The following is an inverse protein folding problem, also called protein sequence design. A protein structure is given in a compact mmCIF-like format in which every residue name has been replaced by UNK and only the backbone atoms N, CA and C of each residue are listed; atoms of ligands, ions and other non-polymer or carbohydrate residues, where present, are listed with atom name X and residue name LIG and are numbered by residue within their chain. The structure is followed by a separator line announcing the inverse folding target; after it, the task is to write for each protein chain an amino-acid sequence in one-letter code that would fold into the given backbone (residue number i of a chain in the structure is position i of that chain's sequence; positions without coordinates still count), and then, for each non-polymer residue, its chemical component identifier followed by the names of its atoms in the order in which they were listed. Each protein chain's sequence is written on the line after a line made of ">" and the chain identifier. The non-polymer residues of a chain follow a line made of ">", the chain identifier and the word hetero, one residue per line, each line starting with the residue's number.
data_IF_882476896699
#
_entry.id   IF_882476896699
#
_cell.length_a   1.000
_cell.length_b   1.000
_cell.length_c   1.000
_cell.angle_alpha   90.00
_cell.angle_beta   90.00
_cell.angle_gamma   90.00
#
_symmetry.space_group_name_H-M   'P 1'
#
loop_
_entity.id
_entity.type
_entity.pdbx_description
1 polymer ?
#
# COMPACT_ATOMS: atom_id res chain seq x y z
N UNK A 1 42.39 23.06 -5.29
CA UNK A 1 40.93 22.24 -4.57
C UNK A 1 39.72 21.82 -5.34
N UNK A 2 39.92 20.12 -4.97
CA UNK A 2 39.22 19.43 -5.80
C UNK A 2 37.72 19.51 -5.52
N UNK A 3 36.52 20.42 -5.94
CA UNK A 3 35.32 19.69 -5.16
C UNK A 3 35.01 18.49 -5.41
N UNK A 4 34.75 18.17 -3.88
CA UNK A 4 33.74 16.77 -3.62
C UNK A 4 32.16 17.18 -4.05
N UNK A 5 31.94 16.86 -5.33
CA UNK A 5 30.64 16.88 -5.57
C UNK A 5 30.37 15.36 -5.15
N UNK A 6 29.49 16.14 -3.77
CA UNK A 6 28.51 14.90 -3.15
C UNK A 6 27.55 14.35 -4.36
N UNK A 7 27.89 12.94 -4.94
CA UNK A 7 27.19 12.10 -5.54
C UNK A 7 26.08 12.05 -4.82
N UNK A 8 24.87 12.60 -5.03
CA UNK A 8 23.07 12.59 -4.11
C UNK A 8 22.97 11.01 -5.05
N UNK A 9 23.40 9.87 -4.48
CA UNK A 9 22.95 8.86 -4.78
C UNK A 9 21.19 9.42 -5.35
N UNK A 10 20.91 8.96 -6.47
CA UNK A 10 19.47 9.38 -6.85
C UNK A 10 18.56 7.79 -6.30
N UNK A 11 17.50 8.38 -5.39
CA UNK A 11 16.69 7.48 -4.61
C UNK A 11 15.56 7.08 -5.81
N UNK A 12 15.87 5.35 -5.69
CA UNK A 12 14.88 5.00 -6.85
C UNK A 12 13.54 5.04 -6.56
N UNK A 13 12.86 3.88 -7.14
CA UNK A 13 11.06 4.25 -7.32
C UNK A 13 10.54 3.84 -6.32
N UNK A 14 9.76 4.30 -5.75
CA UNK A 14 8.69 3.80 -5.05
C UNK A 14 7.29 3.15 -5.50
N UNK A 15 7.38 1.99 -5.91
CA UNK A 15 5.94 1.57 -6.32
C UNK A 15 4.81 1.54 -5.51
N UNK A 16 3.97 1.86 -5.70
CA UNK A 16 2.80 1.80 -4.50
C UNK A 16 1.47 1.05 -4.79
N UNK A 17 1.04 -0.14 -5.16
CA UNK A 17 0.08 -0.96 -5.71
C UNK A 17 -1.08 -0.82 -4.84
N UNK A 18 -2.05 -0.06 -5.65
CA UNK A 18 -3.63 -0.33 -5.14
C UNK A 18 -3.95 1.08 -4.28
N UNK A 19 -3.72 2.03 -5.06
CA UNK A 19 -3.66 3.54 -4.50
C UNK A 19 -5.42 3.89 -4.99
N UNK A 20 -6.01 4.38 -3.69
CA UNK A 20 -7.37 4.82 -3.38
C UNK A 20 -7.49 6.37 -2.93
N UNK A 21 -8.22 6.78 -2.76
CA UNK A 21 -7.93 8.23 -2.26
C UNK A 21 -7.98 8.12 -0.20
N UNK A 22 -7.47 7.22 -0.07
CA UNK A 22 -7.26 7.29 1.12
C UNK A 22 -5.66 7.01 1.52
N UNK A 23 -5.56 5.47 2.35
CA UNK A 23 -4.40 5.31 2.60
C UNK A 23 -3.16 5.05 1.32
N UNK A 24 -3.42 4.55 0.58
CA UNK A 24 -2.20 4.64 -1.03
C UNK A 24 -1.78 5.70 -1.39
N UNK A 25 -3.03 7.15 -1.62
CA UNK A 25 -2.27 7.97 -1.64
C UNK A 25 -1.51 8.85 -0.75
N UNK A 26 -1.90 8.86 0.68
CA UNK A 26 -1.14 9.11 2.28
C UNK A 26 0.25 8.45 1.72
N UNK A 27 0.46 7.48 1.46
CA UNK A 27 1.84 6.56 0.91
C UNK A 27 2.61 7.15 -0.04
N UNK A 28 1.61 7.19 -0.97
CA UNK A 28 2.55 7.69 -2.76
C UNK A 28 2.83 9.50 -2.28
N UNK A 29 2.30 10.14 -1.54
CA UNK A 29 2.70 11.69 -0.76
C UNK A 29 3.90 11.74 -0.11
N UNK A 30 3.49 10.95 0.72
CA UNK A 30 4.55 10.93 1.46
C UNK A 30 5.95 10.23 1.13
N UNK A 31 6.15 9.57 0.03
CA UNK A 31 7.33 9.42 -0.49
C UNK A 31 7.51 10.34 -1.94
N UNK A 32 6.58 10.54 -2.13
CA UNK A 32 7.11 12.18 -3.02
C UNK A 32 7.95 12.79 -2.25
N UNK A 33 6.87 13.23 -1.27
CA UNK A 33 7.70 14.78 0.06
C UNK A 33 9.46 14.21 0.12
N UNK A 34 9.58 12.52 0.27
CA UNK A 34 10.88 12.31 0.71
C UNK A 34 11.84 12.35 -0.13
N UNK A 35 11.33 12.48 -1.62
CA UNK A 35 12.12 12.98 -2.85
C UNK A 35 12.51 11.47 -3.42
N UNK A 36 11.33 10.43 -3.36
CA UNK A 36 11.21 9.74 -4.48
C UNK A 36 10.22 9.92 -5.85
N UNK A 37 10.86 9.40 -6.72
CA UNK A 37 9.68 8.71 -8.05
C UNK A 37 9.05 8.12 -7.57
N UNK A 38 7.61 8.34 -7.76
CA UNK A 38 6.77 7.69 -7.25
C UNK A 38 5.39 7.30 -8.81
N UNK A 39 5.57 5.66 -8.36
CA UNK A 39 4.75 4.94 -9.48
C UNK A 39 3.36 4.58 -8.57
N UNK A 40 2.41 5.27 -9.16
CA UNK A 40 1.00 4.93 -8.79
C UNK A 40 0.26 4.11 -9.21
N UNK A 41 -0.43 2.76 -8.74
CA UNK A 41 -1.04 1.55 -9.44
C UNK A 41 -1.95 1.29 -9.40
N UNK A 42 -3.51 1.64 -9.49
CA UNK A 42 -4.55 1.27 -9.51
C UNK A 42 -5.12 0.83 -10.87
N UNK A 43 -6.70 -0.01 -11.02
CA UNK A 43 -7.56 -0.12 -11.90
C UNK A 43 -8.33 0.97 -12.67
N UNK A 44 -7.99 2.25 -11.55
CA UNK A 44 -8.82 3.41 -12.18
C UNK A 44 -7.76 4.11 -12.82
N UNK A 45 -7.47 4.01 -14.08
CA UNK A 45 -6.37 5.09 -14.77
C UNK A 45 -6.59 6.59 -14.38
N UNK A 46 -7.56 7.08 -14.54
CA UNK A 46 -8.52 8.73 -15.05
C UNK A 46 -8.30 9.22 -13.51
N UNK A 47 -8.84 8.33 -12.31
CA UNK A 47 -9.02 8.91 -10.70
C UNK A 47 -7.02 8.76 -10.71
N UNK A 48 -6.22 7.76 -10.82
CA UNK A 48 -5.34 7.80 -10.72
C UNK A 48 -4.34 9.00 -11.66
N UNK A 49 -4.43 9.60 -12.32
CA UNK A 49 -4.06 10.30 -13.01
C UNK A 49 -4.10 11.83 -12.30
N UNK A 50 -5.27 12.10 -11.91
CA UNK A 50 -5.45 13.18 -11.10
C UNK A 50 -4.97 12.97 -9.72
N UNK A 51 -4.24 11.79 -9.05
CA UNK A 51 -3.55 11.84 -8.09
C UNK A 51 -2.27 12.04 -7.79
N UNK A 52 -1.53 11.75 -9.44
CA UNK A 52 -0.56 12.05 -10.14
C UNK A 52 -0.19 13.06 -10.27
N UNK A 53 -1.23 14.27 -10.56
CA UNK A 53 -0.89 15.38 -11.09
C UNK A 53 -0.96 16.01 -9.78
N UNK A 54 -2.05 16.31 -8.07
CA UNK A 54 -1.88 16.13 -7.09
C UNK A 54 -0.38 16.67 -6.63
N UNK A 55 -0.28 14.67 -6.52
CA UNK A 55 1.32 14.66 -5.62
C UNK A 55 2.09 15.48 -6.69
N UNK A 56 2.14 15.18 -7.38
CA UNK A 56 3.15 16.32 -8.36
C UNK A 56 3.42 17.98 -8.08
N UNK A 57 2.28 18.25 -8.42
CA UNK A 57 2.15 19.54 -7.81
C UNK A 57 2.56 19.98 -6.61
N UNK A 58 1.84 19.45 -5.10
CA UNK A 58 2.29 19.76 -3.62
C UNK A 58 4.00 19.41 -3.86
N UNK A 59 4.33 18.14 -3.74
CA UNK A 59 5.25 17.33 -3.49
C UNK A 59 6.69 18.19 -4.38
N UNK A 60 6.68 18.27 -5.80
CA UNK A 60 7.50 18.85 -6.18
C UNK A 60 8.45 17.56 -7.17
N UNK A 61 7.18 16.63 -7.26
CA UNK A 61 7.74 15.24 -6.96
C UNK A 61 7.36 14.44 -8.82
N UNK A 62 8.16 13.63 -9.53
CA UNK A 62 7.90 13.05 -10.44
C UNK A 62 6.96 11.87 -10.04
N UNK A 63 5.75 11.71 -10.08
CA UNK A 63 4.76 10.58 -9.86
C UNK A 63 4.12 9.85 -11.64
N UNK A 64 4.22 9.15 -11.36
CA UNK A 64 3.45 8.38 -13.00
C UNK A 64 2.34 7.24 -12.37
N UNK A 65 1.47 7.82 -13.50
CA UNK A 65 -0.42 7.04 -12.89
C UNK A 65 0.03 5.74 -14.08
N UNK A 66 -0.48 4.71 -13.28
CA UNK A 66 0.10 3.39 -14.54
C UNK A 66 -1.53 2.14 -13.99
N UNK A 67 -1.86 1.59 -14.61
CA UNK A 67 -2.69 1.02 -14.97
C UNK A 67 -2.35 -0.32 -14.70
N UNK A 68 -3.34 -0.85 -13.45
CA UNK A 68 -2.79 -2.46 -12.81
C UNK A 68 -4.19 -3.26 -12.55
N UNK A 69 -4.16 -4.37 -12.87
CA UNK A 69 -5.58 -5.58 -12.09
C UNK A 69 -4.60 -6.41 -11.49
N UNK A 70 -4.59 -6.52 -10.42
CA UNK A 70 -4.02 -7.50 -9.58
C UNK A 70 -4.38 -8.88 -9.45
N UNK A 71 -5.37 -8.87 -10.01
CA UNK A 71 -6.42 -10.32 -10.08
C UNK A 71 -6.14 -10.84 -11.70
N UNK A 72 -5.11 -10.18 -12.46
CA UNK A 72 -4.30 -10.18 -13.40
C UNK A 72 -3.07 -10.50 -13.54
N UNK A 73 -2.78 -11.93 -13.98
CA UNK A 73 -1.16 -11.84 -14.56
C UNK A 73 -0.49 -11.07 -15.41
N UNK A 74 -1.32 -10.84 -16.51
CA UNK A 74 -0.97 -10.33 -17.61
C UNK A 74 -0.86 -8.97 -17.23
N UNK A 75 -1.79 -8.31 -16.89
CA UNK A 75 -1.89 -7.18 -15.97
C UNK A 75 -0.64 -6.12 -15.31
N UNK A 76 -0.45 -7.49 -14.38
CA UNK A 76 0.63 -7.24 -13.99
C UNK A 76 2.23 -7.30 -13.99
N UNK A 77 2.27 -8.27 -15.09
CA UNK A 77 3.82 -7.95 -15.97
C UNK A 77 3.57 -7.26 -16.76
N UNK A 78 2.87 -6.02 -17.66
CA UNK A 78 2.29 -5.37 -18.29
C UNK A 78 2.63 -3.85 -17.82
N UNK A 79 1.95 -3.45 -16.77
CA UNK A 79 2.45 -2.75 -15.70
C UNK A 79 3.67 -2.71 -15.00
N UNK A 80 3.99 -3.70 -14.39
CA UNK A 80 5.65 -3.66 -13.82
C UNK A 80 6.71 -3.44 -15.22
N UNK A 81 6.67 -3.46 -16.00
CA UNK A 81 7.47 -3.37 -17.67
C UNK A 81 7.26 -1.59 -17.51
N UNK A 82 6.13 -1.13 -17.67
CA UNK A 82 6.04 0.06 -17.53
C UNK A 82 7.04 0.85 -15.88
N UNK A 83 6.54 -0.16 -14.69
CA UNK A 83 7.22 0.63 -13.57
C UNK A 83 8.74 0.37 -13.58
N UNK A 84 9.45 -0.52 -14.25
CA UNK A 84 10.99 -1.09 -14.13
C UNK A 84 11.40 -0.24 -15.17
N UNK A 85 10.79 0.31 -16.25
CA UNK A 85 11.51 1.10 -17.28
C UNK A 85 11.78 2.93 -16.71
N UNK A 86 10.97 3.54 -15.42
CA UNK A 86 11.45 4.19 -15.06
C UNK A 86 12.91 4.16 -14.14
N UNK A 87 13.10 3.22 -14.14
CA UNK A 87 14.42 2.36 -13.47
C UNK A 87 14.05 1.83 -11.68
N UNK A 88 15.10 1.93 -11.26
CA UNK A 88 15.34 0.65 -9.97
C UNK A 88 14.29 0.82 -9.06
N UNK A 89 13.30 -0.49 -8.57
CA UNK A 89 12.20 0.02 -8.03
C UNK A 89 12.94 -0.69 -6.59
N UNK A 90 13.07 0.88 -5.79
CA UNK A 90 13.85 0.65 -4.32
C UNK A 90 12.48 0.27 -3.23
N UNK A 91 11.69 0.44 -3.72
CA UNK A 91 10.57 0.08 -2.52
C UNK A 91 9.33 -0.31 -2.97
N UNK A 92 8.88 -1.42 -2.93
CA UNK A 92 6.75 -1.91 -3.18
C UNK A 92 6.28 -1.49 -1.81
N UNK A 93 5.29 -0.87 -2.17
CA UNK A 93 4.01 -0.87 -1.32
C UNK A 93 2.66 -1.47 -1.53
N UNK A 94 2.84 -3.03 -1.34
CA UNK A 94 1.22 -3.46 -1.60
C UNK A 94 0.34 -3.27 -0.77
N UNK A 95 -0.87 -2.74 -1.30
CA UNK A 95 -1.82 -1.89 -0.41
C UNK A 95 -3.48 -2.62 -1.15
N UNK A 96 -3.17 -3.23 -2.30
CA UNK A 96 -4.46 -3.66 -2.98
C UNK A 96 -5.17 -4.58 -2.23
N UNK A 97 -6.59 -4.66 -2.18
CA UNK A 97 -7.91 -5.35 -2.01
C UNK A 97 -8.60 -5.81 -2.99
N UNK A 98 -9.53 -6.72 -2.38
CA UNK A 98 -10.93 -6.72 -3.54
C UNK A 98 -11.68 -5.98 -2.61
N UNK A 99 -12.81 -5.15 -2.27
CA UNK A 99 -13.94 -4.38 -2.13
C UNK A 99 -14.64 -5.56 -1.47
N UNK A 100 -15.05 -5.81 -0.54
CA UNK A 100 -15.95 -6.91 0.14
C UNK A 100 -17.09 -6.27 0.79
N UNK A 101 -18.09 -6.68 1.09
CA UNK A 101 -19.24 -5.93 1.47
C UNK A 101 -18.81 -5.61 3.15
N UNK A 102 -19.06 -4.45 3.45
CA UNK A 102 -19.46 -4.05 5.24
C UNK A 102 -19.83 -5.55 5.99
N UNK A 103 -21.42 -5.43 5.07
CA UNK A 103 -21.87 -6.39 5.89
C UNK A 103 -21.36 -8.18 5.82
N UNK A 104 -21.58 -8.97 6.95
CA UNK A 104 -21.31 -10.16 6.78
C UNK A 104 -21.87 -11.01 5.95
N UNK A 105 -21.43 -11.90 5.13
CA UNK A 105 -22.20 -12.83 4.14
C UNK A 105 -22.55 -14.09 5.05
N UNK A 106 -23.48 -14.46 4.49
CA UNK A 106 -23.48 -16.30 5.36
C UNK A 106 -22.86 -16.97 4.36
N UNK A 107 -22.02 -17.79 4.98
CA UNK A 107 -20.63 -18.60 4.11
C UNK A 107 -21.50 -19.42 3.36
N UNK A 108 -22.68 -20.03 3.29
CA UNK A 108 -23.23 -20.34 1.92
C UNK A 108 -23.89 -19.31 0.85
N UNK A 109 -23.80 -18.47 0.75
CA UNK A 109 -23.99 -17.16 0.28
C UNK A 109 -23.17 -16.77 -0.54
N UNK A 110 -21.61 -16.91 -0.36
CA UNK A 110 -20.51 -16.54 -0.20
C UNK A 110 -20.40 -16.89 -1.76
N UNK A 111 -19.95 -16.80 -3.03
CA UNK A 111 -20.27 -17.29 -4.68
C UNK A 111 -18.50 -17.58 -4.85
N UNK A 112 -18.29 -18.47 -5.47
CA UNK A 112 -16.70 -18.93 -5.82
C UNK A 112 -16.24 -18.15 -5.95
N UNK A 113 -16.77 -17.26 -6.94
CA UNK A 113 -15.99 -16.49 -7.57
C UNK A 113 -15.50 -15.08 -7.51
N UNK A 114 -16.24 -15.17 -6.18
CA UNK A 114 -15.72 -13.52 -5.18
C UNK A 114 -14.85 -14.08 -4.29
N UNK A 115 -14.81 -15.08 -3.87
CA UNK A 115 -13.60 -15.79 -2.92
C UNK A 115 -12.43 -15.82 -4.02
N UNK A 116 -12.44 -16.77 -5.00
CA UNK A 116 -11.27 -16.62 -5.66
C UNK A 116 -10.56 -15.76 -5.97
N UNK A 117 -11.45 -14.35 -6.55
CA UNK A 117 -11.31 -13.08 -6.73
C UNK A 117 -10.29 -12.35 -5.25
N UNK A 118 -10.81 -12.74 -4.40
CA UNK A 118 -10.04 -12.45 -3.66
C UNK A 118 -9.01 -12.95 -2.94
N UNK A 119 -8.79 -14.02 -3.29
CA UNK A 119 -7.53 -14.63 -3.21
C UNK A 119 -6.43 -14.33 -4.40
N UNK A 120 -6.95 -14.09 -5.23
CA UNK A 120 -6.36 -13.38 -6.49
C UNK A 120 -5.62 -12.24 -6.53
N UNK A 121 -6.28 -11.16 -6.09
CA UNK A 121 -5.97 -9.52 -5.65
C UNK A 121 -4.93 -10.18 -4.47
N UNK A 122 -5.89 -10.62 -3.29
CA UNK A 122 -4.77 -10.22 -1.82
C UNK A 122 -3.22 -10.98 -1.90
N UNK A 123 -3.60 -12.15 -2.09
CA UNK A 123 -2.12 -12.64 -2.40
C UNK A 123 -1.40 -13.36 -3.72
N UNK A 124 -2.20 -13.18 -4.81
CA UNK A 124 -1.74 -13.61 -5.81
C UNK A 124 -0.90 -12.99 -6.39
N UNK A 125 -1.69 -11.70 -6.65
CA UNK A 125 -1.37 -10.72 -6.90
C UNK A 125 0.04 -9.95 -6.48
N UNK A 126 -0.47 -9.76 -4.96
CA UNK A 126 0.99 -9.69 -4.09
C UNK A 126 2.12 -10.38 -4.61
N UNK A 127 1.99 -12.00 -4.69
CA UNK A 127 3.27 -12.90 -5.32
C UNK A 127 4.02 -11.93 -5.97
N UNK A 128 3.02 -11.60 -7.09
CA UNK A 128 3.48 -11.44 -8.50
C UNK A 128 4.17 -9.93 -8.76
N UNK A 129 3.53 -9.07 -8.08
CA UNK A 129 4.28 -7.77 -7.35
C UNK A 129 5.29 -8.00 -7.02
N UNK A 130 5.86 -8.96 -6.21
CA UNK A 130 7.21 -8.83 -5.32
C UNK A 130 7.82 -9.53 -6.20
N UNK A 131 7.38 -10.58 -7.24
CA UNK A 131 8.59 -11.41 -8.00
C UNK A 131 8.50 -10.34 -9.10
N UNK A 132 8.23 -9.71 -9.44
CA UNK A 132 8.76 -8.24 -10.34
C UNK A 132 10.00 -7.69 -10.03
N UNK A 133 9.77 -7.53 -8.84
CA UNK A 133 10.75 -6.00 -7.99
C UNK A 133 11.69 -6.70 -7.65
N UNK A 134 11.78 -8.32 -6.69
CA UNK A 134 12.94 -8.85 -5.79
C UNK A 134 14.34 -8.86 -6.77
N UNK A 135 14.87 -9.34 -7.99
CA UNK A 135 15.67 -9.51 -8.74
C UNK A 135 16.64 -8.61 -8.70
N UNK A 136 15.65 -7.07 -9.53
CA UNK A 136 16.63 -5.86 -9.47
C UNK A 136 16.73 -5.40 -7.51
N UNK A 137 16.23 -5.80 -7.05
CA UNK A 137 16.44 -5.60 -5.22
C UNK A 137 17.54 -6.40 -4.95
N UNK A 138 17.82 -8.10 -4.84
CA UNK A 138 18.87 -8.69 -4.88
C UNK A 138 20.09 -8.21 -5.51
N UNK A 139 19.84 -7.93 -6.73
CA UNK A 139 21.11 -7.50 -7.55
C UNK A 139 22.03 -6.40 -6.26
N UNK A 140 21.28 -5.37 -6.45
CA UNK A 140 21.43 -4.32 -5.66
C UNK A 140 22.21 -4.10 -4.00
N UNK A 141 21.62 -5.74 -3.39
CA UNK A 141 21.42 -5.80 -2.11
C UNK A 141 20.62 -4.80 -0.99
N UNK A 142 19.72 -4.01 -1.70
CA UNK A 142 18.68 -3.12 -1.12
C UNK A 142 17.48 -2.96 -1.63
N UNK A 143 16.30 -3.03 -0.78
CA UNK A 143 15.17 -2.77 -1.05
C UNK A 143 13.98 -2.91 0.07
N UNK A 144 12.94 -2.55 -0.09
CA UNK A 144 11.90 -2.34 0.58
C UNK A 144 10.34 -3.15 0.27
N UNK A 145 9.54 -4.24 0.96
CA UNK A 145 8.45 -4.33 0.26
C UNK A 145 7.61 -4.25 1.61
N UNK A 146 6.35 -3.59 1.65
CA UNK A 146 5.58 -3.74 2.67
C UNK A 146 3.97 -4.41 2.03
N UNK A 147 3.31 -5.34 2.51
CA UNK A 147 2.08 -5.26 2.81
C UNK A 147 1.45 -5.24 3.49
N UNK A 148 -0.19 -4.86 3.24
CA UNK A 148 -1.12 -3.53 4.07
C UNK A 148 -1.87 -4.84 4.75
N UNK A 149 -1.60 -5.19 5.75
CA UNK A 149 -2.36 -6.02 6.17
C UNK A 149 -3.66 -5.53 7.68
N UNK A 150 -4.68 -6.20 7.48
CA UNK A 150 -5.98 -5.60 8.55
C UNK A 150 -5.61 -6.81 9.54
N UNK A 151 -6.80 -6.68 10.83
CA UNK A 151 -7.10 -7.71 11.92
C UNK A 151 -7.97 -8.55 11.07
N UNK A 152 -8.10 -8.67 9.93
CA UNK A 152 -8.48 -10.13 9.40
C UNK A 152 -7.02 -10.83 8.92
N UNK A 153 -6.27 -10.16 8.79
CA UNK A 153 -4.73 -11.20 8.92
C UNK A 153 -4.10 -12.13 9.82
N UNK A 154 -5.19 -11.57 10.83
CA UNK A 154 -4.79 -12.12 12.52
C UNK A 154 -6.16 -13.12 12.97
N UNK A 155 -7.15 -12.88 12.71
CA UNK A 155 -8.00 -13.95 12.88
C UNK A 155 -9.29 -13.89 12.00
N UNK A 156 -10.00 -15.41 11.97
CA UNK A 156 -10.83 -15.22 11.19
C UNK A 156 -12.63 -14.41 11.62
N UNK A 157 -13.33 -13.90 10.75
CA UNK A 157 -14.59 -13.71 11.06
C UNK A 157 -15.42 -14.20 10.51
N UNK A 158 -16.52 -14.08 11.62
CA UNK A 158 -17.84 -15.24 10.71
C UNK A 158 -18.51 -13.70 9.61
N UNK A 159 -18.82 -14.32 8.96
CA UNK A 159 -19.11 -14.26 7.16
C UNK A 159 -18.15 -13.08 6.62
N UNK A 160 -16.68 -13.23 6.83
CA UNK A 160 -15.81 -12.41 6.16
C UNK A 160 -14.68 -13.42 5.55
N UNK A 161 -15.29 -14.60 5.24
CA UNK A 161 -14.39 -15.62 4.74
C UNK A 161 -13.26 -15.49 3.59
N UNK A 162 -13.57 -14.65 2.56
CA UNK A 162 -12.79 -14.25 1.48
C UNK A 162 -11.96 -13.25 1.94
N UNK A 163 -12.53 -11.91 2.78
CA UNK A 163 -11.34 -11.11 3.10
C UNK A 163 -10.14 -11.89 3.96
N UNK A 164 -10.40 -12.30 4.91
CA UNK A 164 -10.31 -13.60 6.08
C UNK A 164 -8.91 -14.25 5.28
N UNK A 165 -9.33 -15.22 4.43
CA UNK A 165 -8.16 -15.98 3.75
C UNK A 165 -7.37 -15.35 2.87
N UNK A 166 -7.86 -14.62 2.20
CA UNK A 166 -6.50 -13.32 1.07
C UNK A 166 -5.61 -12.76 2.29
N UNK A 167 -6.36 -12.26 3.43
CA UNK A 167 -5.19 -11.97 4.26
C UNK A 167 -4.32 -12.63 5.06
N UNK A 168 -4.81 -13.75 5.23
CA UNK A 168 -3.51 -14.40 6.14
C UNK A 168 -3.17 -14.98 4.95
N UNK A 169 -3.13 -15.32 3.78
CA UNK A 169 -2.53 -16.20 2.68
C UNK A 169 -1.39 -14.79 2.17
N UNK A 170 -1.97 -13.45 2.85
CA UNK A 170 -0.42 -12.30 2.28
C UNK A 170 0.02 -12.62 3.58
N UNK A 171 0.00 -12.63 4.50
CA UNK A 171 1.21 -12.51 6.22
C UNK A 171 1.73 -14.00 5.91
N UNK A 172 0.84 -14.96 5.26
CA UNK A 172 1.99 -16.32 5.78
C UNK A 172 3.32 -15.84 4.26
N UNK A 173 2.93 -15.20 2.84
CA UNK A 173 3.58 -14.97 1.96
C UNK A 173 4.95 -13.74 2.25
N UNK A 174 4.28 -12.63 3.23
CA UNK A 174 5.49 -11.82 3.59
C UNK A 174 6.33 -12.57 5.15
N UNK A 175 5.95 -13.55 5.56
CA UNK A 175 6.74 -14.63 6.35
C UNK A 175 7.89 -14.79 5.55
N UNK A 176 7.32 -15.72 4.58
CA UNK A 176 8.44 -16.31 3.65
C UNK A 176 9.23 -15.26 3.01
N UNK A 177 9.02 -14.46 2.43
CA UNK A 177 9.90 -13.46 1.55
C UNK A 177 10.67 -12.93 3.08
N UNK A 178 10.09 -12.37 4.33
CA UNK A 178 11.11 -11.75 5.19
C UNK A 178 12.09 -12.70 5.34
N UNK A 179 11.94 -14.05 5.63
CA UNK A 179 13.11 -15.18 6.34
C UNK A 179 13.85 -15.68 4.89
N UNK A 180 13.68 -15.79 3.49
CA UNK A 180 14.57 -15.43 2.14
C UNK A 180 14.67 -14.35 1.67
N UNK A 181 14.77 -13.08 2.15
CA UNK A 181 15.45 -11.91 1.29
C UNK A 181 16.00 -11.52 2.06
N UNK A 182 15.48 -10.90 3.41
CA UNK A 182 16.56 -10.36 4.46
C UNK A 182 17.86 -10.63 4.38
N UNK A 183 18.48 -11.74 4.28
CA UNK A 183 19.77 -12.46 4.39
C UNK A 183 20.28 -11.25 2.91
N UNK A 184 20.04 -10.83 2.17
CA UNK A 184 19.65 -10.84 0.94
C UNK A 184 20.04 -9.01 0.82
N UNK A 185 19.32 -8.73 1.54
CA UNK A 185 19.50 -6.94 2.09
C UNK A 185 18.21 -6.20 1.38
N UNK A 186 16.95 -6.93 0.96
CA UNK A 186 15.85 -6.55 1.01
C UNK A 186 14.60 -6.77 2.34
N UNK A 187 14.33 -5.40 3.07
CA UNK A 187 13.40 -5.56 4.04
C UNK A 187 12.07 -5.89 4.35
N UNK A 188 11.56 -6.56 4.35
CA UNK A 188 9.89 -7.08 3.53
C UNK A 188 9.05 -7.25 5.41
N UNK A 189 8.11 -6.72 5.18
CA UNK A 189 7.35 -6.25 6.41
C UNK A 189 5.67 -6.01 6.24
N UNK A 190 5.15 -6.71 7.11
CA UNK A 190 3.04 -6.24 6.83
C UNK A 190 2.64 -6.23 8.05
N UNK A 191 2.18 -5.03 7.35
CA UNK A 191 1.72 -3.22 8.31
C UNK A 191 0.13 -3.98 8.58
N UNK A 192 -0.41 -4.31 9.89
CA UNK A 192 -1.56 -4.71 10.46
C UNK A 192 -2.37 -3.06 10.85
N UNK A 193 -3.28 -2.86 10.09
CA UNK A 193 -4.44 -1.65 10.55
C UNK A 193 -5.52 -2.48 11.08
N UNK A 194 -5.53 -1.87 12.58
CA UNK A 194 -6.85 -2.44 12.62
C UNK A 194 -8.03 -1.11 13.40
N UNK A 195 -8.45 -0.89 11.96
CA UNK A 195 -9.14 0.18 12.50
C UNK A 195 -9.77 0.66 10.67
N UNK A 196 -11.17 1.79 10.67
CA UNK A 196 -11.33 2.31 9.58
C UNK A 196 -10.54 3.62 8.93
N UNK A 197 -9.81 3.82 8.35
CA UNK A 197 -8.94 4.31 7.59
C UNK A 197 -9.38 5.71 6.71
N UNK A 198 -9.60 7.04 7.75
CA UNK A 198 -10.34 8.15 6.97
C UNK A 198 -9.84 8.29 5.71
N UNK A 199 -10.39 9.83 5.49
CA UNK A 199 -9.38 10.51 4.47
C UNK A 199 -8.61 11.51 5.21
N UNK A 200 -7.00 11.81 3.63
CA UNK A 200 -5.90 12.97 4.31
C UNK A 200 -6.60 14.03 4.95
N UNK A 201 -5.55 14.64 5.81
CA UNK A 201 -5.85 15.76 6.64
C UNK A 201 -4.99 16.75 5.62
N UNK A 202 -4.59 16.87 4.68
CA UNK A 202 -3.86 17.89 3.90
C UNK A 202 -4.44 18.72 3.53
N UNK A 203 -3.83 19.60 2.60
CA UNK A 203 -4.52 21.19 2.12
C UNK A 203 -6.22 20.45 1.09
N UNK A 204 -6.16 19.26 0.66
CA UNK A 204 -6.31 19.15 -0.52
C UNK A 204 -7.97 18.71 0.23
N UNK A 205 -8.03 17.83 1.78
CA UNK A 205 -9.20 17.29 2.16
C UNK A 205 -10.08 18.75 2.56
N UNK A 206 -9.78 19.74 2.47
CA UNK A 206 -10.64 21.10 2.41
C UNK A 206 -11.13 21.38 0.69
N UNK A 207 -10.69 20.61 0.06
CA UNK A 207 -11.43 21.10 -1.54
C UNK A 207 -12.71 20.22 -1.94
N UNK A 208 -13.59 20.81 -2.29
CA UNK A 208 -14.86 20.03 -2.93
C UNK A 208 -14.23 19.25 -3.66
N UNK A 209 -13.18 19.46 -4.22
CA UNK A 209 -13.18 18.32 -5.41
C UNK A 209 -12.73 17.04 -4.96
N UNK A 210 -11.81 16.83 -4.09
CA UNK A 210 -11.51 15.79 -2.89
C UNK A 210 -12.97 14.93 -2.41
N UNK A 211 -13.97 15.73 -2.01
CA UNK A 211 -15.01 14.74 -1.37
C UNK A 211 -15.94 14.16 -2.80
N UNK A 212 -15.81 14.65 -3.63
CA UNK A 212 -16.56 14.41 -5.58
C UNK A 212 -15.57 13.09 -5.48
N UNK A 213 -14.26 13.09 -5.38
CA UNK A 213 -13.36 12.00 -5.72
C UNK A 213 -13.59 10.46 -4.85
N UNK A 214 -14.21 11.22 -3.94
CA UNK A 214 -14.28 10.09 -2.38
C UNK A 214 -15.55 8.89 -2.65
N UNK A 215 -16.76 9.71 -3.20
CA UNK A 215 -18.26 9.30 -3.60
C UNK A 215 -18.78 9.19 -2.21
N UNK A 216 -20.20 10.12 -2.21
CA UNK A 216 -20.71 10.05 -0.83
C UNK A 216 -20.94 9.07 -0.01
N UNK A 217 -20.41 8.08 -0.10
CA UNK A 217 -21.86 7.32 0.75
C UNK A 217 -21.12 6.54 2.13
N UNK A 218 -20.18 7.34 2.65
CA UNK A 218 -20.16 7.07 4.04
C UNK A 218 -20.39 8.47 4.43
N UNK A 219 -21.07 8.52 5.83
CA UNK A 219 -21.54 9.39 6.80
C UNK A 219 -19.89 9.90 7.43
N UNK A 220 -19.23 11.02 7.27
CA UNK A 220 -17.89 11.05 8.28
C UNK A 220 -18.28 11.81 9.05
N UNK A 221 -18.22 11.97 10.51
CA UNK A 221 -18.30 12.93 11.32
C UNK A 221 -17.95 14.25 10.90
N UNK A 222 -18.76 15.33 10.66
CA UNK A 222 -18.27 16.76 10.23
C UNK A 222 -17.33 17.25 11.55
N UNK A 223 -16.59 16.84 12.58
CA UNK A 223 -16.67 17.33 13.46
C UNK A 223 -14.99 16.46 13.98
N UNK A 224 -13.55 15.99 13.04
CA UNK A 224 -12.51 15.82 13.43
C UNK A 224 -12.68 14.13 13.62
N UNK A 225 -11.76 13.45 13.48
CA UNK A 225 -11.48 12.33 13.98
C UNK A 225 -11.65 11.93 15.04
N UNK A 226 -13.06 12.25 15.46
CA UNK A 226 -13.57 11.86 16.86
C UNK A 226 -14.51 10.75 17.14
N UNK A 227 -14.58 9.67 15.46
CA UNK A 227 -15.35 8.38 15.91
C UNK A 227 -14.61 7.11 16.39
N UNK A 228 -15.02 6.51 17.09
CA UNK A 228 -13.73 5.42 17.57
C UNK A 228 -13.80 4.53 16.08
N UNK A 229 -12.16 4.24 16.31
CA UNK A 229 -11.84 2.68 15.06
C UNK A 229 -11.30 3.88 14.40
N UNK A 230 -11.32 5.16 13.97
CA UNK A 230 -10.91 6.22 12.84
C UNK A 230 -9.72 6.24 13.16
N UNK A 231 -8.56 5.85 11.64
CA UNK A 231 -7.17 6.45 11.85
C UNK A 231 -6.46 7.35 10.78
N UNK A 232 -6.20 8.19 10.79
CA UNK A 232 -5.05 9.20 9.91
C UNK A 232 -4.26 8.47 8.83
N UNK A 233 -4.79 7.83 7.69
CA UNK A 233 -3.76 7.64 6.83
C UNK A 233 -2.41 8.65 6.52
N UNK A 234 -2.26 9.69 6.98
CA UNK A 234 -0.97 10.68 6.81
C UNK A 234 -0.39 9.78 8.09
N UNK A 235 -0.78 9.92 9.19
CA UNK A 235 -0.27 9.27 10.45
C UNK A 235 0.06 8.09 9.74
N UNK A 236 -0.65 6.85 9.34
CA UNK A 236 -0.26 6.15 8.86
C UNK A 236 0.58 5.77 8.03
N UNK A 237 0.85 6.16 6.90
CA UNK A 237 1.95 6.72 6.38
C UNK A 237 3.21 6.97 6.46
N UNK A 238 3.40 7.92 7.64
CA UNK A 238 4.87 7.92 8.45
C UNK A 238 5.20 6.69 8.94
N UNK A 239 4.33 5.71 9.24
CA UNK A 239 5.37 3.87 9.32
C UNK A 239 5.35 3.30 8.39
N UNK A 240 5.29 3.56 7.39
CA UNK A 240 5.43 2.80 6.20
C UNK A 240 7.15 3.42 6.00
N UNK A 241 6.92 5.09 5.98
CA UNK A 241 8.10 5.86 5.81
C UNK A 241 9.23 4.90 7.14
N UNK A 242 8.60 4.77 8.25
CA UNK A 242 9.91 4.64 9.31
C UNK A 242 10.49 3.32 8.98
N UNK A 243 9.09 2.29 8.50
CA UNK A 243 9.86 0.69 8.13
C UNK A 243 11.05 0.73 7.10
N UNK A 244 10.92 1.95 5.83
CA UNK A 244 11.44 2.03 4.97
C UNK A 244 13.13 2.10 5.00
N UNK A 245 13.18 3.13 6.12
CA UNK A 245 13.97 3.81 6.29
C UNK A 245 14.99 3.16 7.90
N UNK A 246 14.41 2.01 8.33
CA UNK A 246 15.03 1.37 9.63
C UNK A 246 16.30 0.65 9.24
N UNK A 247 17.18 0.81 10.58
CA UNK A 247 18.36 0.25 10.27
C UNK A 247 18.53 -1.01 10.13
N UNK A 248 19.04 -1.74 9.08
CA UNK A 248 19.42 -3.34 9.10
C UNK A 248 19.38 -3.99 10.03
N UNK A 249 20.06 -3.94 11.42
CA UNK A 249 20.73 -4.29 13.04
C UNK A 249 18.98 -4.72 13.71
N UNK A 250 18.15 -4.01 13.27
CA UNK A 250 16.80 -3.99 13.71
C UNK A 250 15.44 -3.61 12.87
N UNK A 251 15.36 -4.48 11.66
CA UNK A 251 14.43 -4.55 10.94
C UNK A 251 13.23 -4.87 11.43
N UNK A 252 11.93 -4.83 11.39
CA UNK A 252 10.43 -5.06 11.98
C UNK A 252 10.09 -5.85 10.63
N UNK A 253 9.89 -6.75 11.26
CA UNK A 253 8.90 -8.01 10.23
C UNK A 253 7.16 -7.66 10.09
N UNK A 254 6.66 -7.51 11.39
CA UNK A 254 5.29 -7.20 11.68
C UNK A 254 4.95 -6.57 12.48
N UNK A 255 3.86 -5.32 12.08
CA UNK A 255 3.83 -4.26 13.06
C UNK A 255 2.46 -4.23 12.98
N UNK A 256 1.81 -3.97 14.62
CA UNK A 256 0.40 -3.71 14.60
C UNK A 256 0.23 -1.88 14.99
N UNK A 257 -0.89 -1.64 13.81
CA UNK A 257 -1.16 -0.40 14.06
C UNK A 257 -2.85 0.38 14.91
N UNK A 258 -2.80 0.17 15.80
CA UNK A 258 -3.93 0.80 16.30
C UNK A 258 -4.67 2.45 16.44
N UNK A 259 -5.83 2.35 16.49
CA UNK A 259 -6.51 3.87 17.03
C UNK A 259 -6.32 4.14 18.45
N UNK A 260 -5.79 5.11 18.74
CA UNK A 260 -5.63 5.33 20.39
C UNK A 260 -6.93 5.53 21.17
N UNK A 261 -8.01 5.46 20.10
CA UNK A 261 -9.66 5.39 21.33
C UNK A 261 -10.56 4.27 21.03
N UNK A 262 -9.47 3.17 20.62
CA UNK A 262 -10.23 1.88 20.08
C UNK A 262 -10.42 1.38 21.66
N UNK A 263 -11.68 0.83 22.13
CA UNK A 263 -11.83 -0.14 23.79
C UNK A 263 -11.83 -1.50 22.84
N UNK A 264 -11.20 -1.93 23.26
CA UNK A 264 -11.10 -3.36 23.62
C UNK A 264 -11.95 -4.11 24.34
N UNK A 265 -12.86 -4.39 23.71
CA UNK A 265 -13.68 -5.51 24.16
C UNK A 265 -13.60 -6.65 24.59
#
# INVERSE_FOLDING_TARGET
>A
MRSMASSVSSRGIAAIVGVGPKLGFSIARKFAHEGYTVAILARDLGRLSRFADEIAREEKAQVFAIRIDCSDSRSIREAFEGVLSLGFVEVLVYNAYQPTSWHPTNFTDVKVEQFEKSLAVSSVGAFHCAQQVLPGMVERGRGTILFTGCSASLSGGAGYSELCCGKFAMRGLSQCLAKEFQPLGVHVAHVIVHGIVGIPRGPIASTSQHRLLVGEQHHQPTDGWAGEGWMDPDGLAQTYWHLHIQDRSAWTQEIDLHPSNQRYM
#
